data_IF_936331474503
#
_entry.id   IF_936331474503
#
_cell.length_a   1.000
_cell.length_b   1.000
_cell.length_c   1.000
_cell.angle_alpha   90.00
_cell.angle_beta   90.00
_cell.angle_gamma   90.00
#
_symmetry.space_group_name_H-M   'P 1'
#
loop_
_entity.id
_entity.type
_entity.pdbx_description
1 polymer ?
#
# COMPACT_ATOMS: atom_id res chain seq x y z
N UNK A 1 -11.21 -13.14 27.61
CA UNK A 1 -12.04 -13.45 25.82
C UNK A 1 -11.77 -12.26 24.97
N UNK A 2 -11.66 -11.57 25.19
CA UNK A 2 -10.78 -10.21 24.25
C UNK A 2 -10.14 -10.54 23.59
N UNK A 3 -8.83 -11.36 23.70
CA UNK A 3 -7.76 -11.66 22.66
C UNK A 3 -8.44 -13.30 21.69
N UNK A 4 -9.78 -13.87 22.27
CA UNK A 4 -9.79 -14.84 21.45
C UNK A 4 -11.42 -14.31 19.90
N UNK A 5 -11.69 -13.37 20.67
CA UNK A 5 -12.33 -12.26 19.68
C UNK A 5 -11.62 -11.71 18.74
N UNK A 6 -10.73 -10.93 19.37
CA UNK A 6 -9.62 -10.06 18.27
C UNK A 6 -9.14 -11.61 17.25
N UNK A 7 -8.60 -12.55 17.51
CA UNK A 7 -8.19 -13.45 16.64
C UNK A 7 -8.81 -14.25 15.82
N UNK A 8 -10.21 -13.97 16.63
CA UNK A 8 -10.77 -14.76 15.34
C UNK A 8 -11.61 -13.22 14.54
N UNK A 9 -11.36 -11.98 15.16
CA UNK A 9 -11.96 -11.29 13.84
C UNK A 9 -10.47 -11.59 13.00
N UNK A 10 -9.07 -11.07 12.98
CA UNK A 10 -8.11 -11.28 12.45
C UNK A 10 -8.05 -12.09 11.28
N UNK A 11 -8.80 -13.74 11.71
CA UNK A 11 -8.69 -15.00 11.08
C UNK A 11 -9.48 -14.15 9.82
N UNK A 12 -11.02 -13.57 10.59
CA UNK A 12 -12.06 -13.56 9.41
C UNK A 12 -11.60 -11.81 8.48
N UNK A 13 -10.60 -11.46 8.87
CA UNK A 13 -10.54 -10.17 7.84
C UNK A 13 -8.86 -11.03 6.69
N UNK A 14 -8.33 -11.38 7.15
CA UNK A 14 -7.49 -12.39 6.93
C UNK A 14 -8.18 -13.38 5.53
N UNK A 15 -9.02 -14.00 5.92
CA UNK A 15 -10.06 -14.93 4.67
C UNK A 15 -10.30 -14.05 3.39
N UNK A 16 -11.27 -12.91 3.98
CA UNK A 16 -12.04 -12.14 3.31
C UNK A 16 -10.86 -10.99 2.32
N UNK A 17 -9.86 -10.92 2.79
CA UNK A 17 -8.97 -9.21 2.22
C UNK A 17 -8.33 -10.01 0.89
N UNK A 18 -7.89 -11.29 0.78
CA UNK A 18 -7.11 -11.84 -0.69
C UNK A 18 -8.32 -11.85 -2.00
N UNK A 19 -8.95 -12.55 -1.73
CA UNK A 19 -10.47 -12.25 -2.80
C UNK A 19 -10.92 -10.78 -2.75
N UNK A 20 -11.31 -10.06 -1.84
CA UNK A 20 -11.81 -8.45 -1.95
C UNK A 20 -10.79 -8.07 -3.00
N UNK A 21 -9.73 -8.20 -2.91
CA UNK A 21 -8.46 -7.23 -3.53
C UNK A 21 -8.40 -7.50 -4.55
N UNK A 22 -7.69 -8.85 -4.99
CA UNK A 22 -8.16 -9.72 -6.13
C UNK A 22 -8.81 -9.33 -6.98
N UNK A 23 -10.51 -9.03 -6.68
CA UNK A 23 -11.31 -8.84 -7.63
C UNK A 23 -11.20 -7.15 -8.71
N UNK A 24 -9.74 -6.51 -8.51
CA UNK A 24 -9.54 -5.34 -8.98
C UNK A 24 -8.75 -5.83 -10.24
N UNK A 25 -7.86 -6.43 -9.88
CA UNK A 25 -7.43 -7.22 -11.14
C UNK A 25 -7.48 -8.31 -11.97
N UNK A 26 -8.84 -8.54 -11.56
CA UNK A 26 -9.56 -10.26 -12.21
C UNK A 26 -10.92 -9.29 -13.03
N UNK A 27 -10.69 -7.95 -12.76
CA UNK A 27 -11.78 -7.14 -13.80
C UNK A 27 -11.11 -5.95 -14.68
N UNK A 28 -10.25 -6.11 -14.48
CA UNK A 28 -9.37 -4.66 -14.77
C UNK A 28 -8.18 -4.46 -15.91
N UNK A 29 -8.47 -4.27 -17.42
CA UNK A 29 -7.21 -4.50 -17.95
C UNK A 29 -5.93 -3.94 -17.47
N UNK A 30 -5.07 -5.00 -17.78
CA UNK A 30 -3.37 -4.39 -17.47
C UNK A 30 -2.96 -3.46 -17.54
N UNK A 31 -3.47 -2.28 -18.68
CA UNK A 31 -2.40 -0.73 -18.67
C UNK A 31 -2.93 -0.26 -17.44
N UNK A 32 -4.29 -0.24 -17.12
CA UNK A 32 -5.07 0.84 -16.29
C UNK A 32 -4.90 -0.05 -14.70
N UNK A 33 -4.38 -1.14 -14.55
CA UNK A 33 -4.42 -1.81 -12.80
C UNK A 33 -3.70 -0.59 -12.00
N UNK A 34 -3.15 -0.02 -12.44
CA UNK A 34 -2.16 0.95 -11.60
C UNK A 34 -2.91 2.25 -11.30
N UNK A 35 -3.85 2.68 -12.19
CA UNK A 35 -5.20 3.64 -11.82
C UNK A 35 -5.81 2.96 -10.72
N UNK A 36 -6.28 1.57 -11.54
CA UNK A 36 -7.72 1.49 -10.77
C UNK A 36 -7.07 1.23 -9.23
N UNK A 37 -5.59 0.53 -9.08
CA UNK A 37 -4.94 0.52 -7.73
C UNK A 37 -5.27 1.61 -6.87
N UNK A 38 -4.51 2.84 -7.61
CA UNK A 38 -4.53 4.23 -7.24
C UNK A 38 -5.87 4.32 -6.30
N UNK A 39 -7.09 4.48 -7.09
CA UNK A 39 -8.62 4.64 -7.06
C UNK A 39 -8.81 3.86 -5.77
N UNK A 40 -8.30 2.34 -5.44
CA UNK A 40 -8.63 1.63 -4.03
C UNK A 40 -7.35 2.33 -2.71
N UNK A 41 -6.94 2.33 -3.27
CA UNK A 41 -5.78 3.09 -2.24
C UNK A 41 -6.26 4.29 -1.45
N UNK A 42 -6.55 5.39 -2.61
CA UNK A 42 -7.42 6.62 -2.24
C UNK A 42 -9.24 5.95 -1.55
N UNK A 43 -9.65 5.25 -2.14
CA UNK A 43 -10.69 5.14 -0.91
C UNK A 43 -10.62 4.49 0.13
N UNK A 44 -9.87 3.68 0.40
CA UNK A 44 -9.18 3.15 1.37
C UNK A 44 -8.88 4.40 2.84
N UNK A 45 -8.19 5.60 2.12
CA UNK A 45 -7.82 6.66 2.99
C UNK A 45 -8.90 7.21 3.36
N UNK A 46 -9.97 7.40 2.58
CA UNK A 46 -11.46 7.73 2.46
C UNK A 46 -12.06 7.21 3.36
N UNK A 47 -12.16 5.76 3.48
CA UNK A 47 -13.17 5.19 4.65
C UNK A 47 -11.94 5.29 6.50
N UNK A 48 -10.38 5.19 5.91
CA UNK A 48 -10.10 5.61 7.56
C UNK A 48 -10.17 7.08 7.90
N UNK A 49 -10.65 8.40 7.01
CA UNK A 49 -10.96 9.54 7.63
C UNK A 49 -12.26 9.29 7.65
N UNK A 50 -12.82 8.36 7.18
CA UNK A 50 -14.38 8.28 7.98
C UNK A 50 -14.59 7.75 9.19
N UNK A 51 -13.69 6.68 9.80
CA UNK A 51 -13.45 6.08 10.57
C UNK A 51 -13.35 7.19 11.54
N UNK A 52 -11.99 8.09 11.45
CA UNK A 52 -12.15 9.47 12.63
C UNK A 52 -12.87 9.76 12.81
N UNK A 53 -13.46 10.89 11.57
CA UNK A 53 -14.93 11.81 11.73
C UNK A 53 -16.00 10.70 12.66
N UNK A 54 -16.28 9.89 12.14
CA UNK A 54 -17.53 8.60 13.70
C UNK A 54 -16.71 8.60 14.85
N UNK A 55 -15.35 8.83 14.69
CA UNK A 55 -14.68 8.33 16.27
C UNK A 55 -14.74 9.48 17.03
N UNK A 56 -14.56 10.64 16.70
CA UNK A 56 -14.47 12.04 16.95
C UNK A 56 -15.86 12.83 17.51
N UNK A 57 -17.18 12.10 16.14
CA UNK A 57 -18.42 12.63 16.75
C UNK A 57 -18.65 11.57 17.89
N UNK A 58 -18.86 10.34 18.18
CA UNK A 58 -18.89 9.36 19.14
C UNK A 58 -18.14 9.58 20.49
N UNK A 59 -17.22 9.79 20.06
CA UNK A 59 -16.39 9.96 21.46
C UNK A 59 -15.15 11.21 21.54
N UNK A 60 -16.12 12.85 21.73
CA UNK A 60 -15.58 14.09 22.10
C UNK A 60 -14.94 13.75 23.38
N UNK A 61 -13.81 14.41 23.52
CA UNK A 61 -13.01 15.11 24.47
C UNK A 61 -13.75 14.79 25.26
N UNK A 62 -14.76 16.13 25.96
CA UNK A 62 -15.75 16.30 26.95
C UNK A 62 -16.58 15.06 27.28
N UNK A 63 -16.63 14.48 26.68
CA UNK A 63 -17.27 12.84 27.34
C UNK A 63 -16.21 11.69 27.63
N UNK A 64 -15.12 11.99 27.31
CA UNK A 64 -14.03 10.65 27.54
C UNK A 64 -13.07 10.87 28.30
N UNK A 65 -12.70 12.18 28.96
CA UNK A 65 -11.81 12.98 29.58
C UNK A 65 -12.00 12.74 30.85
N UNK A 66 -11.24 11.75 31.89
CA UNK A 66 -11.73 11.55 33.19
C UNK A 66 -12.69 10.42 32.99
N UNK A 67 -13.19 9.31 31.79
CA UNK A 67 -13.93 8.29 32.17
C UNK A 67 -13.02 7.17 32.49
N UNK A 68 -13.57 6.32 33.68
CA UNK A 68 -12.67 4.94 33.98
C UNK A 68 -13.16 3.72 32.82
N UNK A 69 -13.86 3.70 32.38
CA UNK A 69 -14.52 3.36 31.03
C UNK A 69 -14.99 3.49 30.05
N UNK A 70 -14.61 3.72 28.69
CA UNK A 70 -15.00 3.97 27.38
C UNK A 70 -15.95 3.17 26.74
N UNK A 71 -17.05 2.58 26.30
CA UNK A 71 -18.04 1.95 25.44
C UNK A 71 -17.96 2.20 23.88
N UNK A 72 -16.70 1.42 23.62
CA UNK A 72 -16.71 1.76 21.90
C UNK A 72 -17.87 0.37 20.90
N UNK A 73 -18.83 0.24 21.84
CA UNK A 73 -19.77 -0.87 21.15
C UNK A 73 -20.42 0.05 20.01
N UNK A 74 -20.43 1.32 20.26
CA UNK A 74 -21.42 2.08 19.25
C UNK A 74 -20.33 2.27 17.75
N UNK A 75 -19.42 2.32 18.31
CA UNK A 75 -18.29 2.74 16.82
C UNK A 75 -18.17 1.06 16.06
N UNK A 76 -18.03 -0.10 16.74
CA UNK A 76 -17.66 -1.10 16.33
C UNK A 76 -19.16 -1.45 15.33
N UNK A 77 -20.77 -1.24 15.96
CA UNK A 77 -21.96 -1.25 15.13
C UNK A 77 -21.53 -0.43 14.02
N UNK A 78 -21.34 0.25 14.36
CA UNK A 78 -21.16 1.56 12.93
C UNK A 78 -20.60 1.21 11.72
N UNK A 79 -19.67 0.45 12.09
CA UNK A 79 -18.22 -0.07 11.05
C UNK A 79 -18.38 -1.07 10.43
N UNK A 80 -19.36 -1.85 10.89
CA UNK A 80 -20.10 -3.54 10.68
C UNK A 80 -20.74 -3.36 9.91
N UNK A 81 -21.78 -2.34 9.95
CA UNK A 81 -23.09 -1.83 9.56
C UNK A 81 -22.38 -1.41 8.12
N UNK A 82 -21.51 -0.78 8.20
CA UNK A 82 -21.02 0.29 6.72
C UNK A 82 -20.20 -1.03 5.86
N UNK A 83 -19.55 -1.98 6.67
CA UNK A 83 -19.43 -3.01 5.76
C UNK A 83 -20.07 -3.68 5.30
N UNK A 84 -21.11 -4.57 6.36
CA UNK A 84 -22.16 -5.29 5.42
C UNK A 84 -22.94 -4.12 4.15
N UNK A 85 -23.26 -3.32 4.60
CA UNK A 85 -23.72 -2.50 3.19
C UNK A 85 -22.72 -2.14 2.06
N UNK A 86 -21.53 -1.81 2.40
CA UNK A 86 -20.49 -2.05 1.57
C UNK A 86 -20.63 -3.44 0.29
N UNK A 87 -20.48 -4.32 0.95
CA UNK A 87 -20.55 -5.64 0.49
C UNK A 87 -21.69 -5.55 0.04
N UNK A 88 -22.94 -5.36 0.54
CA UNK A 88 -24.08 -5.78 -0.53
C UNK A 88 -24.51 -4.79 -1.75
N UNK A 89 -24.09 -3.62 -1.74
CA UNK A 89 -24.00 -2.92 -3.16
C UNK A 89 -23.17 -3.70 -3.55
N UNK A 90 -22.01 -3.69 -3.68
CA UNK A 90 -20.94 -4.22 -4.41
C UNK A 90 -21.75 -5.60 -4.88
N UNK A 91 -22.13 -6.68 -4.17
CA UNK A 91 -22.84 -8.03 -5.06
C UNK A 91 -23.90 -7.62 -5.83
N UNK A 92 -24.84 -6.48 -5.71
CA UNK A 92 -25.98 -5.78 -6.31
C UNK A 92 -25.59 -5.61 -7.39
N UNK A 93 -23.84 -4.29 -7.63
CA UNK A 93 -23.87 -3.87 -8.41
C UNK A 93 -23.05 -4.02 -9.28
N UNK A 94 -22.10 -5.45 -9.36
CA UNK A 94 -21.12 -5.82 -10.06
C UNK A 94 -21.46 -7.51 -10.54
N UNK A 95 -20.98 -7.45 -11.95
CA UNK A 95 -21.54 -8.70 -12.06
C UNK A 95 -19.79 -8.96 -12.50
N UNK A 96 -19.14 -9.86 -11.42
CA UNK A 96 -17.84 -10.37 -11.79
C UNK A 96 -17.78 -11.30 -12.85
N UNK A 97 -18.62 -12.13 -13.09
CA UNK A 97 -18.44 -13.00 -14.35
C UNK A 97 -18.51 -12.45 -15.59
N UNK A 98 -19.48 -11.14 -15.86
CA UNK A 98 -18.91 -9.84 -17.25
C UNK A 98 -18.11 -9.60 -17.64
N UNK A 99 -17.51 -8.62 -16.66
CA UNK A 99 -16.93 -7.98 -16.46
C UNK A 99 -15.38 -8.77 -16.48
N UNK A 100 -15.33 -9.99 -16.05
CA UNK A 100 -14.05 -10.87 -16.06
C UNK A 100 -13.72 -11.27 -17.66
N UNK A 101 -15.21 -11.24 -18.50
CA UNK A 101 -14.88 -11.81 -19.70
C UNK A 101 -14.65 -10.83 -20.49
N UNK A 102 -15.63 -9.44 -20.31
CA UNK A 102 -14.76 -8.46 -21.03
C UNK A 102 -13.61 -7.68 -21.08
N UNK A 103 -12.61 -8.22 -20.13
CA UNK A 103 -11.12 -8.04 -19.93
C UNK A 103 -10.41 -8.68 -20.69
N UNK A 104 -10.92 -10.38 -20.88
CA UNK A 104 -10.28 -11.34 -21.42
C UNK A 104 -10.85 -11.37 -22.88
N UNK A 105 -11.78 -10.84 -23.46
CA UNK A 105 -11.91 -9.91 -24.71
C UNK A 105 -11.19 -8.74 -25.39
N UNK A 106 -10.89 -7.89 -24.68
CA UNK A 106 -9.97 -6.27 -24.25
C UNK A 106 -8.67 -7.07 -24.64
N UNK A 107 -8.20 -8.28 -23.98
CA UNK A 107 -6.39 -8.72 -23.97
C UNK A 107 -6.46 -10.01 -24.78
N UNK A 108 -7.56 -10.21 -25.69
CA UNK A 108 -7.80 -11.41 -26.65
C UNK A 108 -7.47 -10.01 -28.02
N UNK A 109 -7.91 -8.79 -28.31
CA UNK A 109 -7.92 -8.02 -29.41
C UNK A 109 -6.91 -7.03 -28.87
N UNK A 110 -5.93 -7.33 -27.83
CA UNK A 110 -4.79 -6.46 -27.66
C UNK A 110 -3.63 -7.38 -27.14
N UNK A 111 -3.16 -8.15 -27.98
CA UNK A 111 -2.42 -8.78 -28.21
C UNK A 111 -0.62 -8.69 -27.91
N UNK A 112 -0.70 -7.19 -28.71
CA UNK A 112 0.41 -6.33 -28.01
C UNK A 112 0.86 -6.02 -26.73
N UNK A 113 -0.14 -6.24 -25.99
CA UNK A 113 0.16 -5.24 -24.64
C UNK A 113 0.08 -6.85 -23.27
N UNK A 114 0.19 -8.01 -24.12
CA UNK A 114 0.20 -9.03 -23.06
C UNK A 114 1.90 -9.21 -22.95
N UNK A 115 2.84 -8.95 -21.68
CA UNK A 115 4.07 -9.13 -21.59
C UNK A 115 4.83 -10.50 -21.14
N UNK A 116 3.57 -11.32 -21.56
CA UNK A 116 4.02 -13.27 -21.35
C UNK A 116 3.81 -13.73 -22.41
N UNK A 117 4.35 -14.07 -23.36
CA UNK A 117 3.56 -15.20 -24.51
C UNK A 117 3.32 -16.23 -23.73
N UNK A 118 1.97 -16.57 -23.76
CA UNK A 118 1.79 -17.45 -23.22
C UNK A 118 2.38 -18.19 -24.48
N UNK A 119 2.68 -19.22 -23.85
CA UNK A 119 3.48 -20.86 -23.99
C UNK A 119 2.26 -21.68 -23.85
N UNK A 120 1.73 -22.37 -25.48
CA UNK A 120 0.70 -22.99 -25.22
C UNK A 120 1.03 -24.54 -24.53
N UNK A 121 2.30 -24.63 -24.08
CA UNK A 121 2.76 -25.49 -23.69
C UNK A 121 2.08 -25.81 -21.92
N UNK A 122 0.72 -26.55 -21.99
CA UNK A 122 0.29 -27.00 -20.42
C UNK A 122 1.13 -27.19 -19.09
N UNK A 123 2.27 -26.92 -18.92
CA UNK A 123 3.18 -26.48 -17.67
C UNK A 123 2.06 -25.81 -16.89
N UNK A 124 1.36 -25.92 -15.53
CA UNK A 124 1.37 -25.34 -14.36
C UNK A 124 2.64 -24.42 -13.62
N UNK A 125 3.77 -24.52 -14.49
CA UNK A 125 4.58 -24.06 -13.68
C UNK A 125 5.43 -22.50 -14.65
N UNK A 126 5.79 -21.63 -13.59
CA UNK A 126 5.96 -20.41 -14.56
C UNK A 126 7.52 -20.35 -14.77
N UNK A 127 7.97 -19.64 -15.58
CA UNK A 127 9.46 -19.96 -16.43
C UNK A 127 10.27 -19.15 -15.52
N UNK A 128 11.50 -20.01 -15.22
CA UNK A 128 12.71 -19.92 -13.91
C UNK A 128 12.66 -18.17 -13.96
N UNK A 129 12.90 -17.78 -15.35
CA UNK A 129 13.26 -15.94 -14.70
C UNK A 129 12.28 -15.49 -14.24
N UNK A 130 10.68 -15.41 -14.84
CA UNK A 130 9.36 -15.12 -14.42
C UNK A 130 9.62 -15.07 -12.58
N UNK A 131 9.40 -16.91 -12.32
CA UNK A 131 9.93 -16.77 -10.60
C UNK A 131 10.32 -16.33 -10.16
N UNK A 132 12.05 -16.15 -10.66
CA UNK A 132 12.89 -15.20 -9.82
C UNK A 132 12.66 -13.96 -9.80
N UNK A 133 11.69 -13.44 -11.13
CA UNK A 133 11.96 -11.70 -10.54
C UNK A 133 10.52 -11.70 -10.05
N UNK A 134 9.59 -12.68 -9.85
CA UNK A 134 8.40 -12.64 -8.68
C UNK A 134 9.24 -12.49 -7.42
N UNK A 135 10.20 -13.41 -7.21
CA UNK A 135 10.82 -13.55 -5.79
C UNK A 135 11.96 -12.22 -5.13
N UNK A 136 12.52 -11.88 -6.05
CA UNK A 136 12.68 -10.32 -5.36
C UNK A 136 11.76 -9.42 -5.45
N UNK A 137 10.81 -9.47 -6.39
CA UNK A 137 9.68 -8.40 -6.22
C UNK A 137 9.15 -8.43 -4.51
N UNK A 138 8.66 -9.54 -4.62
CA UNK A 138 7.90 -10.20 -2.59
C UNK A 138 9.37 -9.27 -1.71
N UNK A 139 10.61 -9.74 -2.15
CA UNK A 139 11.63 -9.18 -1.30
C UNK A 139 11.99 -7.57 -1.16
N UNK A 140 11.86 -7.14 -2.23
CA UNK A 140 11.70 -5.49 -2.37
C UNK A 140 10.05 -5.21 -1.56
N UNK A 141 9.13 -5.63 -1.25
CA UNK A 141 7.88 -5.57 -0.79
C UNK A 141 7.89 -5.63 0.76
N UNK A 142 8.74 -6.86 0.96
CA UNK A 142 9.18 -7.05 2.08
C UNK A 142 10.21 -5.49 3.14
N UNK A 143 11.42 -5.56 2.38
CA UNK A 143 12.18 -4.81 2.82
C UNK A 143 11.75 -3.05 3.13
N UNK A 144 11.13 -2.74 1.47
CA UNK A 144 10.26 -1.33 1.91
C UNK A 144 8.98 -1.60 2.92
N UNK A 145 8.10 -1.86 2.84
CA UNK A 145 7.26 -2.53 3.85
C UNK A 145 8.19 -2.18 6.02
N UNK A 146 9.26 -3.00 5.80
CA UNK A 146 10.26 -3.24 6.85
C UNK A 146 10.47 -1.85 7.20
N UNK A 147 10.83 -1.29 6.46
CA UNK A 147 11.99 0.58 6.33
C UNK A 147 10.80 1.58 6.72
N UNK A 148 9.32 1.26 5.84
CA UNK A 148 8.67 2.21 6.25
C UNK A 148 7.76 1.98 7.36
N UNK A 149 6.73 0.88 7.72
CA UNK A 149 6.61 0.36 8.90
C UNK A 149 7.49 0.59 10.16
N UNK A 150 8.91 0.71 10.27
CA UNK A 150 9.70 0.97 11.14
C UNK A 150 9.30 2.54 11.96
N UNK A 151 9.03 3.20 10.67
CA UNK A 151 9.28 5.06 11.01
C UNK A 151 7.66 5.16 11.06
N UNK A 152 6.92 4.78 10.77
CA UNK A 152 5.00 5.49 11.29
C UNK A 152 5.18 4.53 12.10
N UNK A 153 5.84 3.10 12.60
CA UNK A 153 5.08 2.80 13.96
C UNK A 153 5.77 3.24 15.44
N UNK A 154 7.33 3.91 15.35
CA UNK A 154 7.97 4.34 16.15
C UNK A 154 8.47 5.76 16.46
N UNK A 155 8.19 6.65 15.11
CA UNK A 155 8.10 7.94 15.15
C UNK A 155 7.79 8.82 16.13
N UNK A 156 6.66 8.81 16.87
CA UNK A 156 6.17 9.67 18.07
C UNK A 156 6.75 8.81 19.30
N UNK A 157 7.60 7.84 19.49
CA UNK A 157 8.69 7.51 20.30
C UNK A 157 9.52 8.40 20.22
N UNK A 158 10.25 8.13 19.31
CA UNK A 158 11.58 8.66 18.79
C UNK A 158 11.46 10.01 18.84
N UNK A 159 10.23 10.79 18.61
CA UNK A 159 10.31 12.26 18.95
C UNK A 159 9.92 12.51 20.44
N UNK A 160 9.78 11.80 21.15
CA UNK A 160 9.22 11.98 22.76
C UNK A 160 11.10 11.86 23.49
N UNK A 161 11.60 10.79 22.99
CA UNK A 161 12.60 10.22 23.41
C UNK A 161 13.88 10.85 23.00
N UNK A 162 14.61 11.26 21.70
CA UNK A 162 15.43 11.84 20.66
C UNK A 162 15.21 13.51 20.71
N UNK A 163 13.83 13.94 20.23
CA UNK A 163 13.93 15.34 20.65
C UNK A 163 13.14 15.90 21.88
N UNK A 164 12.66 15.37 22.73
CA UNK A 164 11.98 15.48 24.31
C UNK A 164 11.14 16.28 23.72
N UNK A 165 9.91 15.83 22.65
CA UNK A 165 8.76 16.67 22.46
C UNK A 165 7.96 15.90 22.23
N UNK A 166 6.49 16.95 22.60
CA UNK A 166 4.98 15.91 22.85
C UNK A 166 4.73 15.56 21.16
N UNK A 167 3.43 14.53 21.79
CA UNK A 167 2.86 14.30 20.84
C UNK A 167 2.23 15.16 19.65
N UNK A 168 2.01 15.97 19.46
CA UNK A 168 1.00 16.59 18.82
C UNK A 168 2.23 17.33 17.24
N UNK A 169 2.79 17.73 17.52
CA UNK A 169 4.21 17.47 16.52
C UNK A 169 4.36 16.55 15.33
N UNK A 170 4.45 15.40 15.99
CA UNK A 170 4.86 14.26 15.70
C UNK A 170 3.90 13.51 14.67
N UNK A 171 2.28 13.89 15.55
CA UNK A 171 1.52 13.48 14.86
C UNK A 171 0.67 13.54 13.88
N UNK A 172 0.79 15.75 13.66
CA UNK A 172 1.02 16.54 12.89
C UNK A 172 1.94 15.95 11.50
N UNK A 173 3.32 15.39 11.52
CA UNK A 173 4.61 14.87 10.77
C UNK A 173 3.62 13.71 9.89
N UNK A 174 3.12 12.68 10.54
CA UNK A 174 2.30 11.88 9.83
C UNK A 174 1.00 12.23 9.20
N UNK A 175 0.33 12.65 9.77
CA UNK A 175 -0.69 13.52 9.24
C UNK A 175 -0.34 14.19 7.70
N UNK A 176 0.64 14.64 7.69
CA UNK A 176 1.27 15.34 6.31
C UNK A 176 1.50 14.62 5.43
N UNK A 177 2.36 13.50 5.67
CA UNK A 177 2.43 12.15 4.96
C UNK A 177 1.55 11.64 4.41
N UNK A 178 0.16 11.09 5.34
CA UNK A 178 -1.12 10.69 4.94
C UNK A 178 -1.26 11.69 3.76
N UNK A 179 -1.73 12.66 3.64
CA UNK A 179 -2.52 13.67 2.85
C UNK A 179 -1.01 13.64 1.68
N UNK A 180 0.10 13.74 2.19
CA UNK A 180 1.13 13.78 0.55
C UNK A 180 0.74 12.33 0.21
N UNK A 181 0.46 11.20 1.06
CA UNK A 181 0.42 10.14 -0.24
C UNK A 181 -1.09 9.76 -0.37
N UNK A 182 -2.24 10.87 -0.28
CA UNK A 182 -3.73 10.81 -0.72
C UNK A 182 -3.80 11.73 -1.84
N UNK A 183 -2.92 12.80 -2.03
CA UNK A 183 -2.86 13.57 -3.25
C UNK A 183 -2.49 12.90 -3.85
N UNK A 184 -1.40 12.42 -3.73
CA UNK A 184 -0.43 11.71 -4.80
C UNK A 184 -0.58 10.24 -5.33
N UNK A 185 -1.83 9.46 -5.25
CA UNK A 185 -2.29 8.47 -5.39
C UNK A 185 -3.02 8.32 -6.75
N UNK A 186 -3.28 9.14 -7.44
CA UNK A 186 -3.86 9.61 -8.71
C UNK A 186 -2.64 10.12 -9.80
N UNK A 187 -1.92 11.49 -9.38
CA UNK A 187 -1.08 11.37 -10.18
C UNK A 187 0.26 10.07 -11.00
N UNK A 188 0.46 9.76 -9.45
CA UNK A 188 1.37 8.50 -9.46
C UNK A 188 0.81 7.00 -10.39
N UNK A 189 -0.24 7.22 -10.23
CA UNK A 189 -0.87 6.01 -10.90
C UNK A 189 -1.12 6.57 -12.80
N UNK A 190 -1.50 7.74 -12.95
CA UNK A 190 -1.25 7.76 -14.23
C UNK A 190 0.44 8.04 -14.71
N UNK A 191 1.36 8.65 -13.84
CA UNK A 191 3.07 8.61 -14.33
C UNK A 191 3.21 6.75 -14.40
N UNK A 192 2.84 6.21 -13.65
CA UNK A 192 3.14 4.78 -13.73
C UNK A 192 2.85 3.76 -15.07
N UNK A 193 1.61 4.54 -15.51
CA UNK A 193 0.77 3.85 -17.00
C UNK A 193 2.31 4.29 -17.84
N UNK A 194 2.38 6.11 -17.33
CA UNK A 194 3.21 6.66 -19.24
C UNK A 194 5.09 6.45 -19.11
N UNK A 195 5.69 5.77 -17.74
CA UNK A 195 6.77 5.81 -17.29
C UNK A 195 7.22 4.27 -17.30
N UNK A 196 6.28 3.39 -16.60
CA UNK A 196 6.26 1.98 -16.48
C UNK A 196 6.04 2.02 -14.68
N UNK A 197 6.27 1.09 -14.35
CA UNK A 197 5.82 0.60 -12.84
C UNK A 197 6.94 0.30 -12.13
N UNK A 198 7.79 -0.60 -13.11
CA UNK A 198 9.07 -0.42 -12.09
C UNK A 198 9.63 0.92 -12.00
N UNK A 199 10.12 1.58 -12.75
CA UNK A 199 10.56 2.73 -13.06
C UNK A 199 9.97 4.01 -11.66
N UNK A 200 8.59 3.74 -11.73
CA UNK A 200 8.12 4.64 -10.44
C UNK A 200 8.09 3.96 -9.16
N UNK A 201 8.20 2.78 -9.13
CA UNK A 201 8.67 2.12 -7.98
C UNK A 201 9.91 2.38 -7.31
N UNK A 202 10.89 2.56 -8.34
CA UNK A 202 12.39 2.62 -8.00
C UNK A 202 12.67 4.27 -7.58
N UNK A 203 11.87 4.84 -8.75
CA UNK A 203 11.75 6.74 -8.26
C UNK A 203 11.45 6.72 -7.05
N UNK A 204 10.19 6.17 -6.54
CA UNK A 204 9.66 6.26 -5.61
C UNK A 204 10.25 5.75 -4.30
N UNK A 205 11.38 4.73 -4.21
CA UNK A 205 12.35 3.80 -3.33
C UNK A 205 13.35 4.53 -3.20
N UNK A 206 13.67 5.50 -4.34
CA UNK A 206 14.83 6.48 -4.03
C UNK A 206 14.84 7.53 -3.59
N UNK A 207 13.65 7.94 -3.38
CA UNK A 207 12.97 9.95 -2.57
C UNK A 207 13.21 9.14 -1.22
N UNK A 208 12.22 8.15 -1.36
CA UNK A 208 11.81 7.81 0.27
C UNK A 208 13.38 7.34 1.46
N UNK A 209 14.49 6.70 0.64
CA UNK A 209 15.58 6.46 1.58
C UNK A 209 15.77 8.20 1.63
N UNK A 210 15.95 8.77 0.65
CA UNK A 210 16.47 9.91 0.42
C UNK A 210 15.87 10.93 0.99
N UNK A 211 14.20 10.69 1.62
CA UNK A 211 13.55 11.40 3.14
C UNK A 211 13.75 11.35 4.12
N UNK A 212 14.48 9.78 4.09
CA UNK A 212 14.70 9.41 5.74
C UNK A 212 16.20 8.92 5.97
N UNK A 213 17.11 9.59 5.13
CA UNK A 213 18.60 10.23 5.38
C UNK A 213 18.11 11.59 5.88
N UNK A 214 17.38 12.74 5.05
CA UNK A 214 17.17 13.80 5.71
C UNK A 214 16.64 13.93 6.77
N UNK A 215 16.00 12.95 7.25
CA UNK A 215 14.77 13.41 8.49
C UNK A 215 15.74 13.17 9.37
N UNK A 216 16.84 11.75 9.15
CA UNK A 216 17.87 11.76 9.91
C UNK A 216 18.66 13.00 10.47
N UNK A 217 19.01 14.15 9.40
CA UNK A 217 19.97 15.29 9.52
C UNK A 217 19.07 16.19 10.24
N UNK A 218 18.06 16.18 9.74
CA UNK A 218 17.21 17.07 10.44
C UNK A 218 16.97 16.84 12.00
N UNK A 219 16.72 15.90 12.52
CA UNK A 219 16.51 15.12 13.56
C UNK A 219 17.99 14.95 15.12
N UNK A 220 18.75 14.87 14.17
CA UNK A 220 20.29 15.04 14.23
C UNK A 220 20.81 16.50 15.06
N UNK A 221 20.28 17.62 13.90
CA UNK A 221 20.81 19.43 13.80
C UNK A 221 19.83 19.89 14.80
N UNK A 222 18.39 19.70 14.64
CA UNK A 222 17.44 20.61 15.43
C UNK A 222 16.54 19.62 16.64
N UNK A 223 16.79 20.09 17.31
CA UNK A 223 16.11 19.58 18.85
C UNK A 223 14.39 19.88 18.09
N UNK A 224 13.85 20.33 17.72
CA UNK A 224 12.39 21.19 17.25
C UNK A 224 12.17 20.45 15.64
N UNK A 225 10.76 20.41 15.49
CA UNK A 225 10.24 19.87 14.68
C UNK A 225 9.95 21.19 14.09
N UNK A 226 10.21 21.20 12.60
CA UNK A 226 10.12 22.47 11.79
C UNK A 226 9.64 22.53 10.52
N UNK A 227 9.24 23.74 9.57
CA UNK A 227 8.26 23.53 8.42
C UNK A 227 9.62 22.27 7.47
N UNK A 228 10.90 22.03 7.24
CA UNK A 228 11.30 21.37 6.77
C UNK A 228 11.11 19.52 6.74
N UNK A 229 10.79 19.47 8.35
CA UNK A 229 10.12 17.77 8.56
C UNK A 229 9.03 18.34 7.92
N UNK A 230 7.86 18.89 7.93
CA UNK A 230 6.52 18.44 7.16
C UNK A 230 6.98 18.47 5.37
N UNK A 231 7.73 19.52 5.00
CA UNK A 231 8.12 19.24 3.63
C UNK A 231 9.14 17.45 3.46
N UNK A 232 9.79 16.93 4.35
CA UNK A 232 10.17 16.07 4.00
C UNK A 232 9.24 14.59 3.90
N UNK A 233 8.16 14.78 5.31
CA UNK A 233 7.24 14.29 5.62
C UNK A 233 5.89 13.84 4.56
N UNK A 234 6.31 15.18 3.45
CA UNK A 234 4.60 15.36 2.62
C UNK A 234 5.88 14.08 1.47
N UNK A 235 6.81 14.91 1.19
CA UNK A 235 7.65 13.88 0.34
C UNK A 235 7.65 12.29 0.42
N UNK A 236 7.58 11.79 1.66
CA UNK A 236 7.74 10.61 2.43
C UNK A 236 6.15 9.78 1.64
N UNK A 237 5.06 11.03 1.98
CA UNK A 237 3.59 10.49 1.15
C UNK A 237 3.60 10.05 -0.04
N UNK A 238 4.25 11.30 -0.95
CA UNK A 238 4.54 10.75 -2.39
C UNK A 238 5.52 9.67 -2.58
N UNK A 239 6.33 9.58 -2.14
CA UNK A 239 7.52 8.08 -2.45
C UNK A 239 6.48 6.97 -2.09
N UNK A 240 5.60 6.65 -0.99
CA UNK A 240 4.97 5.66 -0.44
C UNK A 240 3.82 5.71 -1.44
N UNK A 241 3.05 6.84 -2.04
CA UNK A 241 2.14 6.44 -2.96
C UNK A 241 2.51 5.75 -4.23
N UNK A 242 3.59 5.66 -4.56
CA UNK A 242 4.80 5.71 -5.59
C UNK A 242 4.78 4.26 -5.64
N UNK A 243 5.24 3.25 -4.84
CA UNK A 243 5.53 2.57 -4.54
C UNK A 243 3.99 1.58 -4.29
N UNK A 244 3.65 1.75 -3.32
CA UNK A 244 1.97 1.00 -2.80
C UNK A 244 1.23 1.28 -4.14
N UNK A 245 0.88 2.23 -4.75
CA UNK A 245 0.17 1.43 -6.03
C UNK A 245 0.50 0.90 -6.91
N UNK A 246 1.93 0.75 -7.14
CA UNK A 246 2.13 -0.32 -8.28
C UNK A 246 3.03 -1.30 -8.13
N UNK A 247 2.81 -1.64 -6.49
CA UNK A 247 3.08 -3.02 -5.96
C UNK A 247 2.65 -3.75 -6.66
N UNK A 248 1.15 -3.99 -6.06
CA UNK A 248 0.16 -5.09 -6.18
C UNK A 248 -0.28 -5.31 -7.92
N UNK A 249 -0.17 -4.39 -8.41
CA UNK A 249 -0.43 -4.38 -10.38
C UNK A 249 1.18 -5.56 -10.90
N UNK A 250 2.45 -4.91 -10.17
CA UNK A 250 3.06 -5.85 -10.80
C UNK A 250 3.44 -6.64 -10.22
N UNK A 251 3.18 -7.09 -9.19
CA UNK A 251 3.11 -8.83 -9.02
C UNK A 251 1.90 -9.86 -9.49
N UNK A 252 0.67 -8.89 -9.43
CA UNK A 252 -0.71 -10.16 -10.42
C UNK A 252 -0.13 -9.83 -11.77
N UNK A 253 0.53 -8.90 -12.35
CA UNK A 253 0.66 -9.14 -14.06
C UNK A 253 1.57 -10.48 -14.11
N UNK A 254 2.51 -10.99 -13.19
CA UNK A 254 3.25 -11.85 -13.38
C UNK A 254 2.93 -13.17 -13.18
N UNK A 255 1.31 -13.22 -13.45
CA UNK A 255 0.28 -14.84 -13.27
C UNK A 255 -0.08 -14.39 -14.16
N UNK A 256 -0.81 -16.05 -14.81
CA UNK A 256 -1.56 -16.09 -15.82
C UNK A 256 -2.92 -16.17 -15.20
N UNK A 257 -3.70 -15.93 -16.17
CA UNK A 257 -5.06 -14.99 -15.75
C UNK A 257 -6.18 -15.91 -14.80
N UNK A 258 -5.97 -17.50 -14.13
CA UNK A 258 -6.49 -18.14 -13.15
C UNK A 258 -5.75 -17.97 -11.59
N UNK A 259 -4.34 -17.36 -11.68
CA UNK A 259 -3.58 -17.20 -10.44
C UNK A 259 -3.57 -15.77 -9.87
N UNK A 260 -4.52 -15.27 -9.93
CA UNK A 260 -4.73 -13.59 -9.62
C UNK A 260 -4.44 -13.84 -8.45
N UNK A 261 -5.92 -14.82 -7.69
CA UNK A 261 -5.78 -14.48 -6.41
C UNK A 261 -4.47 -14.96 -5.79
N UNK A 262 -4.11 -16.46 -5.82
CA UNK A 262 -2.67 -16.83 -5.20
C UNK A 262 -1.92 -15.95 -5.36
N UNK A 263 -1.46 -14.72 -6.35
CA UNK A 263 -0.52 -13.44 -6.45
C UNK A 263 -0.96 -12.94 -5.40
N UNK A 264 -1.84 -12.35 -5.38
CA UNK A 264 -2.58 -11.13 -4.13
C UNK A 264 -2.24 -11.77 -3.02
N UNK A 265 -2.27 -13.02 -2.73
CA UNK A 265 -1.63 -13.89 -1.70
C UNK A 265 -0.34 -13.75 -1.25
N UNK A 266 0.21 -14.07 -2.14
CA UNK A 266 1.51 -13.87 -1.87
C UNK A 266 1.78 -12.17 -2.06
N UNK A 267 1.52 -11.07 -2.35
CA UNK A 267 1.87 -9.77 -2.47
C UNK A 267 1.19 -9.62 -0.71
N UNK A 268 0.34 -9.69 -0.29
CA UNK A 268 -0.08 -9.55 1.35
C UNK A 268 0.91 -10.67 2.50
N UNK A 269 0.75 -11.73 1.76
CA UNK A 269 1.56 -12.35 2.95
C UNK A 269 3.23 -11.73 3.10
N UNK A 270 3.71 -11.54 1.78
CA UNK A 270 4.89 -10.85 2.30
C UNK A 270 5.05 -9.86 3.13
N UNK A 271 3.94 -8.61 2.73
CA UNK A 271 3.54 -7.04 2.83
C UNK A 271 3.22 -7.53 4.01
N UNK A 272 2.50 -8.13 4.75
CA UNK A 272 1.77 -8.64 6.44
C UNK A 272 2.93 -9.67 7.36
N UNK A 273 3.61 -9.93 6.65
CA UNK A 273 4.76 -10.33 7.50
C UNK A 273 6.14 -9.55 8.18
N UNK A 274 6.18 -8.41 6.90
CA UNK A 274 6.79 -7.40 6.99
C UNK A 274 6.30 -6.44 8.59
N UNK A 275 5.08 -5.84 8.39
CA UNK A 275 4.31 -5.43 9.22
C UNK A 275 4.26 -6.14 10.69
N UNK A 276 4.02 -7.22 10.70
CA UNK A 276 4.18 -8.14 11.82
C UNK A 276 5.91 -7.80 12.79
N UNK A 277 6.45 -8.13 11.77
CA UNK A 277 8.00 -8.38 12.04
C UNK A 277 8.56 -6.96 12.63
N UNK A 278 8.37 -5.78 11.45
CA UNK A 278 8.92 -4.40 12.29
C UNK A 278 8.74 -4.00 13.34
N UNK A 279 7.48 -4.03 14.35
CA UNK A 279 7.34 -3.92 15.80
C UNK A 279 8.50 -4.16 16.15
N UNK A 280 8.39 -5.37 15.94
CA UNK A 280 9.75 -6.13 17.26
C UNK A 280 11.03 -6.20 16.32
N UNK A 281 11.26 -6.26 15.22
CA UNK A 281 12.90 -5.66 14.63
C UNK A 281 12.96 -4.44 15.16
N UNK A 282 12.52 -3.59 14.94
CA UNK A 282 13.02 -2.30 15.09
C UNK A 282 13.10 -1.77 16.91
N UNK A 283 11.23 -2.13 17.44
CA UNK A 283 12.03 -2.16 18.95
C UNK A 283 13.28 -2.49 19.23
N UNK A 284 13.44 -3.48 19.55
CA UNK A 284 14.69 -4.48 19.30
C UNK A 284 15.67 -3.70 19.32
N UNK A 285 16.04 -3.19 18.08
CA UNK A 285 17.47 -2.17 18.04
C UNK A 285 17.04 -0.86 18.55
N UNK A 286 16.56 -0.07 18.77
CA UNK A 286 15.73 0.95 19.28
C UNK A 286 16.03 1.08 20.46
N UNK A 287 15.56 0.19 21.40
CA UNK A 287 15.82 -0.14 22.66
C UNK A 287 17.42 -0.83 23.17
N UNK A 288 17.76 -1.48 22.72
CA UNK A 288 18.96 -1.66 22.60
C UNK A 288 20.30 -1.28 22.48
N UNK A 289 20.31 -0.50 21.32
CA UNK A 289 20.97 0.34 20.46
C UNK A 289 21.16 1.90 21.12
N UNK A 290 20.20 2.83 20.18
CA UNK A 290 19.33 3.69 20.41
C UNK A 290 18.48 4.06 19.76
N UNK A 291 17.65 5.12 20.25
CA UNK A 291 16.19 5.23 19.56
C UNK A 291 16.89 6.34 18.14
N UNK A 292 17.70 6.83 18.04
CA UNK A 292 18.49 7.47 16.62
C UNK A 292 18.84 6.97 15.92
N UNK A 293 18.85 4.85 16.24
CA UNK A 293 18.92 4.47 14.99
C UNK A 293 17.38 4.65 13.85
N UNK A 294 16.62 5.21 14.24
CA UNK A 294 15.05 4.67 13.56
C UNK A 294 15.16 5.52 12.08
N UNK A 295 15.90 6.05 11.56
CA UNK A 295 15.82 6.57 10.27
C UNK A 295 16.76 5.67 9.37
N UNK A 296 18.18 5.45 10.02
CA UNK A 296 19.47 4.95 9.37
C UNK A 296 18.85 3.19 9.59
N UNK A 297 18.35 2.42 9.95
CA UNK A 297 17.43 1.22 10.11
C UNK A 297 16.32 1.49 8.92
N UNK A 298 15.53 2.30 8.71
CA UNK A 298 14.61 2.74 7.45
C UNK A 298 15.24 3.12 6.53
N UNK A 299 15.92 3.93 6.25
CA UNK A 299 16.93 4.06 4.88
C UNK A 299 17.09 2.52 4.39
N UNK A 300 18.55 1.90 5.56
CA UNK A 300 19.16 0.75 5.26
C UNK A 300 18.21 -0.12 4.16
N UNK A 301 16.81 -0.73 4.94
CA UNK A 301 16.03 -1.68 4.23
C UNK A 301 15.58 -1.10 2.81
N UNK A 302 15.54 0.39 3.24
CA UNK A 302 14.91 0.96 1.89
C UNK A 302 15.71 0.81 0.84
N UNK A 303 16.93 0.88 1.17
CA UNK A 303 18.16 1.07 -0.14
C UNK A 303 18.49 -0.56 -0.56
N UNK A 304 18.21 -1.49 0.47
CA UNK A 304 18.40 -2.67 0.06
C UNK A 304 17.39 -3.02 -0.82
N UNK A 305 15.90 -2.76 -0.93
CA UNK A 305 14.94 -2.83 -1.40
C UNK A 305 14.47 -2.58 -3.01
N UNK A 306 15.88 -1.20 -2.97
CA UNK A 306 16.36 -0.55 -4.32
C UNK A 306 16.85 -1.57 -5.36
N UNK A 307 17.87 -2.46 -4.37
CA UNK A 307 18.54 -3.77 -5.00
C UNK A 307 17.84 -4.62 -5.48
N UNK A 308 17.21 -5.20 -4.50
CA UNK A 308 16.50 -6.48 -4.89
C UNK A 308 15.62 -5.81 -6.26
N UNK A 309 14.77 -4.67 -6.13
CA UNK A 309 14.11 -4.20 -7.08
C UNK A 309 14.86 -3.83 -8.79
N UNK A 310 16.54 -3.87 -8.58
CA UNK A 310 17.14 -3.81 -9.85
C UNK A 310 16.79 -5.09 -10.78
N UNK A 311 17.07 -6.37 -9.86
CA UNK A 311 17.10 -7.57 -10.65
C UNK A 311 15.71 -7.94 -11.25
N UNK A 312 14.33 -7.42 -11.02
CA UNK A 312 13.22 -7.78 -11.26
C UNK A 312 12.87 -7.03 -12.78
N UNK A 313 12.65 -7.93 -13.49
CA UNK A 313 12.97 -7.97 -14.98
C UNK A 313 11.09 -7.99 -15.64
N UNK A 314 10.57 -8.61 -15.05
CA UNK A 314 9.08 -8.84 -15.28
C UNK A 314 7.98 -7.84 -14.52
N UNK A 315 6.95 -8.51 -14.96
CA UNK A 315 5.49 -7.48 -14.24
C UNK A 315 5.83 -6.13 -14.33
N UNK A 316 6.43 -5.04 -15.64
CA UNK A 316 6.41 -4.19 -15.82
C UNK A 316 5.55 -3.73 -17.06
N UNK A 317 4.22 -3.51 -17.17
CA UNK A 317 3.46 -3.18 -18.38
C UNK A 317 4.09 -1.22 -19.12
N UNK A 318 4.22 -1.76 -20.06
CA UNK A 318 4.85 -0.69 -20.62
C UNK A 318 3.36 0.06 -21.52
N UNK A 319 2.40 1.06 -21.15
CA UNK A 319 1.10 1.50 -22.14
C UNK A 319 1.65 2.83 -22.72
N UNK A 320 1.62 2.45 -23.92
CA UNK A 320 1.24 3.69 -24.97
C UNK A 320 -0.35 3.90 -24.71
N UNK A 321 -0.29 4.72 -23.54
CA UNK A 321 -1.88 5.14 -22.86
C UNK A 321 -2.26 6.00 -24.62
N UNK A 322 -3.69 5.92 -25.01
CA UNK A 322 -4.77 6.64 -25.13
C UNK A 322 -4.85 7.31 -24.04
N UNK A 323 -4.20 8.83 -24.03
CA UNK A 323 -4.77 9.45 -22.90
C UNK A 323 -6.60 10.03 -22.89
N UNK A 324 -6.21 9.79 -21.31
CA UNK A 324 -7.61 10.56 -20.66
C UNK A 324 -9.22 9.97 -20.51
N UNK A 325 -10.10 10.43 -20.76
CA UNK A 325 -11.02 9.72 -20.57
C UNK A 325 -11.36 9.09 -21.59
N UNK A 326 -10.72 9.04 -22.99
CA UNK A 326 -11.00 8.25 -23.54
C UNK A 326 -11.00 6.99 -23.92
N UNK A 327 -10.11 6.00 -23.05
CA UNK A 327 -10.15 4.98 -22.62
C UNK A 327 -11.51 4.44 -21.59
N UNK A 328 -12.26 5.07 -21.28
CA UNK A 328 -13.70 5.02 -20.99
C UNK A 328 -14.77 5.35 -21.83
N UNK A 329 -14.33 5.76 -23.00
CA UNK A 329 -15.82 6.22 -23.85
C UNK A 329 -15.54 4.91 -24.61
N UNK A 330 -14.56 3.91 -24.86
CA UNK A 330 -15.11 2.37 -25.20
C UNK A 330 -15.57 1.66 -24.74
N UNK A 331 -15.78 2.09 -23.35
CA UNK A 331 -16.59 1.12 -22.44
C UNK A 331 -17.88 1.14 -22.78
N UNK A 332 -18.39 2.33 -23.32
CA UNK A 332 -20.21 2.64 -23.22
C UNK A 332 -20.80 2.88 -24.96
N UNK A 333 -19.97 2.24 -25.59
CA UNK A 333 -20.31 2.21 -26.70
C UNK A 333 -21.05 1.02 -27.52
N UNK A 334 -21.48 0.15 -26.95
CA UNK A 334 -22.39 -0.90 -26.84
C UNK A 334 -23.68 -1.30 -26.13
#
# INVERSE_FOLDING_TARGET
MFVVTLGLLLVALGTYRSPAVALMPDVTPKPIRSRANAIINLMGAVGGISYLIVAAVLYPNSKTAGAAHVNYQPLFIVVSVLMAVSVIVLYFTTNEPKLAAAEKEYEAEHPEQQLVEEEPDGSEELPKEVKRSLVMLLNSIALWYIGYNGVTTWWTTYVGRVMGQGLGGASTCLLVATGGAIVSYIPVGQLASKIGRKKTIQGGVILLAACFASAYFLTTHYQSINAVMFVVFALVGLAWAAINVNSLPMVVEMCKGSDIGKFTGYYYTFSMAAQVVTPILAGTLLKHISYSMLFPYAAFFVACSFVTMCFVRHGDCKVEAKAGLAAFEDMDAD
#
